data_IF_745741117150
#
_entry.id   IF_745741117150
#
_cell.length_a   1.000
_cell.length_b   1.000
_cell.length_c   1.000
_cell.angle_alpha   90.00
_cell.angle_beta   90.00
_cell.angle_gamma   90.00
#
_symmetry.space_group_name_H-M   'P 1'
#
loop_
_entity.id
_entity.type
_entity.pdbx_description
1 polymer ?
#
# COMPACT_ATOMS: atom_id res chain seq x y z
N UNK A 1 12.13 -8.74 30.45
CA UNK A 1 11.29 -8.51 29.02
C UNK A 1 10.98 -7.03 29.21
N UNK A 2 11.50 -6.00 28.73
CA UNK A 2 10.72 -4.66 28.27
C UNK A 2 9.13 -5.08 27.78
N UNK A 3 8.43 -4.19 28.37
CA UNK A 3 6.61 -4.60 27.95
C UNK A 3 6.97 -4.40 26.33
N UNK A 4 6.68 -4.90 25.79
CA UNK A 4 6.98 -4.96 24.08
C UNK A 4 5.28 -4.84 23.98
N UNK A 5 4.91 -2.90 23.29
CA UNK A 5 3.37 -3.06 23.00
C UNK A 5 2.74 -3.03 22.18
N UNK A 6 2.59 -4.44 22.18
CA UNK A 6 1.54 -4.96 21.33
C UNK A 6 0.10 -4.03 20.95
N UNK A 7 -0.17 -3.85 19.66
CA UNK A 7 -1.35 -3.19 19.76
C UNK A 7 -2.08 -3.44 17.58
N UNK A 8 -3.12 -3.29 18.26
CA UNK A 8 -3.40 -3.74 17.07
C UNK A 8 -4.12 -2.11 15.88
N UNK A 9 -3.59 -2.36 14.74
CA UNK A 9 -2.76 -1.49 13.65
C UNK A 9 -3.50 -1.57 12.38
N UNK A 10 -3.51 -0.73 11.41
CA UNK A 10 -3.38 -0.88 9.77
C UNK A 10 -1.69 -0.96 9.01
N UNK A 11 -1.43 -2.35 8.69
CA UNK A 11 -0.92 -2.08 7.34
C UNK A 11 -1.19 -1.62 5.82
N UNK A 12 -0.33 -0.50 5.27
CA UNK A 12 -0.78 0.15 4.34
C UNK A 12 0.69 -0.47 3.49
N UNK A 13 0.41 -1.09 2.30
CA UNK A 13 1.38 -1.08 1.16
C UNK A 13 0.87 -0.55 0.33
N UNK A 14 1.41 0.57 -0.59
CA UNK A 14 1.37 0.82 -2.03
C UNK A 14 2.65 0.62 -2.83
N UNK A 15 2.13 -0.23 -3.72
CA UNK A 15 3.46 -1.15 -4.51
C UNK A 15 3.05 -0.30 -6.22
N UNK A 16 4.08 -0.98 -7.14
CA UNK A 16 4.23 -0.33 -8.15
C UNK A 16 4.27 -1.40 -9.11
N UNK A 17 3.16 -1.59 -9.86
CA UNK A 17 2.80 -2.62 -10.97
C UNK A 17 3.55 -2.06 -12.29
N UNK A 18 4.37 -3.40 -13.00
CA UNK A 18 5.67 -3.07 -13.99
C UNK A 18 6.62 -2.25 -13.50
N UNK A 19 7.14 -2.38 -12.39
CA UNK A 19 8.53 -1.57 -11.87
C UNK A 19 9.56 -2.58 -12.52
N UNK A 20 9.72 -3.82 -12.61
CA UNK A 20 10.88 -5.15 -13.04
C UNK A 20 10.90 -4.46 -14.53
N UNK A 21 10.02 -4.24 -15.39
CA UNK A 21 10.20 -4.07 -16.65
C UNK A 21 10.65 -2.73 -16.75
N UNK A 22 9.98 -1.78 -16.00
CA UNK A 22 10.22 -0.57 -15.69
C UNK A 22 12.00 0.08 -16.01
N UNK A 23 12.51 -0.89 -14.89
CA UNK A 23 13.72 -0.66 -14.12
C UNK A 23 14.70 -1.03 -15.75
N UNK A 24 14.33 -2.77 -15.96
CA UNK A 24 15.19 -3.28 -17.03
C UNK A 24 15.12 -2.37 -18.42
N UNK A 25 13.99 -1.46 -18.88
CA UNK A 25 14.02 -0.79 -20.20
C UNK A 25 14.29 0.87 -20.28
N UNK A 26 14.56 1.11 -18.67
CA UNK A 26 14.72 2.53 -18.59
C UNK A 26 16.38 2.68 -18.43
N UNK A 27 16.79 3.72 -18.27
CA UNK A 27 17.96 4.62 -18.71
C UNK A 27 18.19 4.62 -16.89
N UNK A 28 19.55 4.31 -16.04
CA UNK A 28 19.51 3.92 -15.06
C UNK A 28 19.19 5.54 -14.17
N UNK A 29 19.52 6.52 -14.40
CA UNK A 29 19.75 7.91 -13.67
C UNK A 29 17.78 8.54 -13.89
N UNK A 30 17.40 8.32 -15.23
CA UNK A 30 16.44 8.50 -15.62
C UNK A 30 15.28 7.89 -14.44
N UNK A 31 15.13 6.41 -14.51
CA UNK A 31 15.13 5.33 -13.82
C UNK A 31 14.51 5.91 -12.50
N UNK A 32 16.10 6.27 -11.50
CA UNK A 32 16.08 6.46 -10.46
C UNK A 32 15.26 7.90 -10.37
N UNK A 33 15.63 9.06 -10.97
CA UNK A 33 14.77 10.37 -10.62
C UNK A 33 13.20 10.03 -10.62
N UNK A 34 12.56 9.16 -11.89
CA UNK A 34 10.85 8.65 -11.51
C UNK A 34 10.78 8.12 -10.51
N UNK A 35 11.19 7.06 -10.00
CA UNK A 35 11.16 6.27 -8.99
C UNK A 35 11.25 7.06 -7.95
N UNK A 36 12.18 8.01 -7.21
CA UNK A 36 11.87 9.29 -6.51
C UNK A 36 11.14 9.80 -6.28
N UNK A 37 10.90 10.65 -7.68
CA UNK A 37 8.99 11.46 -7.47
C UNK A 37 8.50 10.66 -7.42
N UNK A 38 7.95 9.35 -7.63
CA UNK A 38 6.57 8.91 -7.01
C UNK A 38 6.83 7.93 -6.15
N UNK A 39 7.55 7.78 -5.41
CA UNK A 39 7.64 7.92 -3.77
C UNK A 39 7.58 9.13 -3.16
N UNK A 40 8.17 10.08 -3.77
CA UNK A 40 7.62 11.18 -3.08
C UNK A 40 6.78 11.61 -2.84
N UNK A 41 5.65 11.77 -3.90
CA UNK A 41 4.38 12.12 -4.14
C UNK A 41 3.42 11.16 -3.05
N UNK A 42 4.04 9.88 -2.98
CA UNK A 42 2.64 9.17 -1.99
C UNK A 42 3.32 9.86 -0.45
N UNK A 43 4.45 10.04 0.00
CA UNK A 43 4.92 10.20 0.71
C UNK A 43 4.45 11.71 1.59
N UNK A 44 4.51 12.60 0.72
CA UNK A 44 3.46 14.16 0.44
C UNK A 44 2.19 14.12 0.96
N UNK A 45 1.19 12.81 0.22
CA UNK A 45 -0.09 12.59 -0.04
C UNK A 45 0.04 11.80 1.28
N UNK A 46 0.46 11.45 1.96
CA UNK A 46 0.01 10.56 3.32
C UNK A 46 0.02 11.44 4.21
N UNK A 47 0.62 12.49 4.40
CA UNK A 47 0.26 13.73 5.18
C UNK A 47 0.70 13.40 7.11
N UNK A 48 1.79 12.36 7.25
CA UNK A 48 1.60 12.21 8.58
C UNK A 48 0.78 11.06 9.06
N UNK A 49 -0.35 10.53 7.99
CA UNK A 49 -1.04 10.26 8.41
C UNK A 49 -0.87 8.88 8.93
N UNK A 50 -0.15 7.37 7.55
CA UNK A 50 0.14 6.55 8.70
C UNK A 50 2.01 7.06 8.99
N UNK A 51 2.69 6.48 9.55
CA UNK A 51 4.36 6.28 10.18
C UNK A 51 4.67 5.07 8.79
N UNK A 52 6.13 5.79 8.41
CA UNK A 52 6.95 4.84 7.59
C UNK A 52 7.42 4.01 8.20
N UNK A 53 7.29 2.27 7.97
CA UNK A 53 8.57 1.61 8.35
C UNK A 53 9.66 1.36 7.83
N UNK A 54 9.31 1.40 6.27
CA UNK A 54 10.52 0.94 5.50
C UNK A 54 9.87 1.59 4.05
N UNK A 55 11.39 1.60 2.99
CA UNK A 55 10.90 1.78 1.44
C UNK A 55 11.50 0.54 1.24
N UNK A 56 10.99 -0.21 0.32
CA UNK A 56 12.31 -1.38 -0.32
C UNK A 56 11.58 -1.29 -2.21
N UNK A 57 12.56 -1.09 -2.71
CA UNK A 57 12.32 -0.59 -3.92
C UNK A 57 11.47 0.37 -4.45
N UNK A 58 10.08 -0.22 -5.01
CA UNK A 58 9.54 0.56 -5.60
C UNK A 58 7.83 0.41 -4.68
N UNK A 59 8.13 -0.45 -3.53
CA UNK A 59 6.98 -0.22 -2.46
C UNK A 59 7.13 0.57 -1.11
N UNK A 60 6.01 1.16 -0.31
CA UNK A 60 6.12 1.83 0.54
C UNK A 60 5.42 1.24 1.91
N UNK A 61 6.21 0.72 3.15
CA UNK A 61 4.96 -0.28 4.12
C UNK A 61 4.45 1.11 5.07
N UNK A 62 3.90 1.40 4.97
CA UNK A 62 3.36 2.23 6.00
C UNK A 62 2.30 1.69 7.44
N UNK A 63 2.35 1.96 8.39
CA UNK A 63 1.61 1.20 9.65
C UNK A 63 0.81 2.43 10.64
N UNK A 64 -0.52 2.39 10.67
CA UNK A 64 -1.00 2.93 12.56
C UNK A 64 -1.52 2.13 13.07
N UNK A 65 -0.88 2.55 14.06
CA UNK A 65 -2.27 2.03 15.54
C UNK A 65 -3.17 2.47 15.90
N UNK A 66 -4.30 1.64 15.72
CA UNK A 66 -5.97 2.24 15.16
C UNK A 66 -6.64 1.12 15.22
N UNK A 67 -7.48 0.54 16.80
CA UNK A 67 -8.30 -0.38 17.29
C UNK A 67 -9.10 -0.16 16.45
N UNK A 68 -9.95 1.07 16.10
CA UNK A 68 -10.61 0.58 14.90
C UNK A 68 -10.98 1.97 14.09
N UNK A 69 -10.31 1.48 12.94
CA UNK A 69 -9.92 1.83 11.41
C UNK A 69 -11.18 2.56 10.74
N UNK A 70 -11.03 3.52 10.55
CA UNK A 70 -12.46 3.87 9.28
C UNK A 70 -11.86 3.57 7.66
N UNK A 71 -12.56 2.60 7.53
CA UNK A 71 -12.68 2.67 5.58
C UNK A 71 -13.10 4.00 4.64
N UNK A 72 -13.73 4.83 5.09
CA UNK A 72 -13.66 5.55 3.96
C UNK A 72 -12.44 6.68 4.52
N UNK A 73 -11.67 6.67 5.64
CA UNK A 73 -10.44 7.41 5.84
C UNK A 73 -9.18 6.89 4.68
N UNK A 74 -9.13 5.71 5.13
CA UNK A 74 -8.15 4.99 4.23
C UNK A 74 -8.38 4.85 2.84
N UNK A 75 -9.78 4.60 2.36
CA UNK A 75 -10.12 4.11 0.86
C UNK A 75 -10.00 5.97 0.51
N UNK A 76 -10.44 7.10 0.94
CA UNK A 76 -9.86 8.25 1.02
C UNK A 76 -8.47 8.50 0.26
N UNK A 77 -7.61 8.24 1.57
CA UNK A 77 -6.11 8.03 1.09
C UNK A 77 -5.77 7.39 0.00
N UNK A 78 -6.24 6.35 -0.02
CA UNK A 78 -5.76 5.64 -1.33
C UNK A 78 -6.11 6.18 -2.17
N UNK A 79 -6.92 6.86 -2.56
CA UNK A 79 -7.97 7.29 -3.75
C UNK A 79 -6.84 8.95 -4.40
N UNK A 80 -6.64 9.30 -3.23
CA UNK A 80 -5.96 10.75 -3.38
C UNK A 80 -4.51 10.27 -3.59
N UNK A 81 -3.43 9.36 -2.90
CA UNK A 81 -2.09 8.75 -3.07
C UNK A 81 -2.27 8.34 -5.01
N UNK A 82 -3.55 7.17 -5.34
CA UNK A 82 -3.45 6.89 -6.81
C UNK A 82 -3.75 8.28 -7.91
N UNK A 83 -4.50 9.19 -7.55
CA UNK A 83 -4.68 10.48 -8.56
C UNK A 83 -3.29 11.39 -8.13
N UNK A 84 -2.20 11.13 -7.23
CA UNK A 84 -1.56 12.48 -7.36
C UNK A 84 -0.30 11.32 -8.16
N UNK A 85 -0.41 9.87 -7.95
CA UNK A 85 0.54 9.37 -8.44
C UNK A 85 0.42 9.32 -10.22
N UNK A 86 -0.88 9.37 -10.61
CA UNK A 86 -1.32 9.55 -12.39
C UNK A 86 -1.11 11.16 -12.60
N UNK A 87 -0.87 11.57 -11.91
CA UNK A 87 -0.82 13.00 -11.99
C UNK A 87 1.02 13.56 -12.10
N UNK A 88 1.54 12.80 -11.32
CA UNK A 88 2.89 12.69 -11.25
C UNK A 88 3.37 12.00 -12.53
N UNK A 89 2.86 10.94 -13.26
CA UNK A 89 3.33 10.00 -13.93
C UNK A 89 3.32 11.07 -15.34
N UNK A 90 2.16 11.97 -15.50
CA UNK A 90 1.60 12.58 -16.84
C UNK A 90 2.73 13.70 -16.94
N UNK A 91 2.76 14.31 -15.52
CA UNK A 91 3.96 15.41 -15.37
C UNK A 91 5.14 15.02 -16.02
N UNK A 92 5.90 13.82 -15.81
CA UNK A 92 6.96 13.32 -15.77
C UNK A 92 6.92 12.37 -17.18
N UNK A 93 6.23 12.15 -17.43
CA UNK A 93 6.64 11.74 -18.91
C UNK A 93 6.48 13.05 -20.26
N UNK A 94 5.52 14.03 -20.02
CA UNK A 94 5.61 15.14 -20.95
C UNK A 94 7.03 15.71 -20.64
N UNK A 95 7.58 15.98 -19.09
CA UNK A 95 8.97 16.75 -19.08
C UNK A 95 9.84 15.82 -19.44
N UNK A 96 10.41 14.87 -19.79
CA UNK A 96 11.24 13.73 -19.97
C UNK A 96 10.81 12.96 -21.47
N UNK A 97 9.63 13.49 -21.94
CA UNK A 97 9.41 13.05 -23.79
C UNK A 97 9.59 11.65 -23.41
N UNK A 98 8.94 10.82 -22.70
CA UNK A 98 8.88 9.10 -22.43
C UNK A 98 7.53 8.73 -21.97
N UNK A 99 7.19 7.47 -22.51
CA UNK A 99 6.31 6.93 -21.81
C UNK A 99 6.73 6.44 -20.42
N UNK A 100 5.96 6.08 -19.31
CA UNK A 100 6.07 6.15 -18.27
C UNK A 100 5.11 4.58 -17.90
N UNK A 101 4.89 3.46 -18.27
CA UNK A 101 4.33 2.13 -17.89
C UNK A 101 4.64 1.85 -16.28
N UNK A 102 3.95 2.48 -15.68
CA UNK A 102 3.86 2.13 -14.19
C UNK A 102 2.48 2.61 -13.63
N UNK A 103 1.89 1.35 -12.72
CA UNK A 103 0.33 1.87 -12.46
C UNK A 103 0.45 1.68 -10.56
N UNK A 104 -0.24 1.87 -9.55
CA UNK A 104 -0.41 1.94 -9.08
C UNK A 104 -1.30 0.71 -7.87
N UNK A 105 -0.74 0.08 -7.04
CA UNK A 105 -1.66 -1.45 -6.22
C UNK A 105 -1.58 -0.84 -4.75
N UNK A 106 -2.44 -1.17 -4.20
CA UNK A 106 -2.55 -1.55 -2.73
C UNK A 106 -2.61 -2.23 -1.81
N UNK A 107 -2.24 -2.72 -0.86
CA UNK A 107 -2.80 -3.85 0.29
C UNK A 107 -3.14 -2.73 1.16
N UNK A 108 -4.22 -3.57 1.83
CA UNK A 108 -4.38 -2.93 3.17
C UNK A 108 -4.88 -4.03 3.93
N UNK A 109 -4.24 -4.12 5.38
CA UNK A 109 -4.19 -5.79 5.92
C UNK A 109 -4.45 -4.53 7.44
N UNK A 110 -4.62 -5.57 8.43
CA UNK A 110 -5.05 -5.77 9.79
C UNK A 110 -4.69 -6.41 10.67
N UNK A 111 -4.31 -6.40 12.13
CA UNK A 111 -4.09 -6.86 12.87
C UNK A 111 -3.37 -6.63 14.07
N UNK A 112 -2.69 -7.44 14.89
CA UNK A 112 -1.48 -7.30 16.19
C UNK A 112 0.03 -7.36 15.37
N UNK A 113 0.53 -6.15 15.60
CA UNK A 113 1.84 -6.21 15.89
C UNK A 113 2.48 -5.15 16.92
N UNK A 114 4.19 -5.48 16.72
CA UNK A 114 4.96 -4.19 17.66
C UNK A 114 6.13 -4.41 16.89
N UNK A 115 6.68 -3.15 17.50
CA UNK A 115 7.83 -2.26 17.07
C UNK A 115 9.03 -2.92 17.82
N UNK A 116 10.03 -2.75 17.39
CA UNK A 116 11.43 -2.88 18.20
C UNK A 116 12.42 -2.00 16.86
N UNK A 117 13.77 -2.14 17.89
CA UNK A 117 14.43 -1.13 17.31
C UNK A 117 16.34 -2.40 17.10
N UNK A 118 16.70 -2.02 16.06
CA UNK A 118 17.97 -2.90 15.83
C UNK A 118 18.91 -1.79 15.69
N UNK A 119 19.58 -1.36 16.66
CA UNK A 119 21.07 -0.25 16.60
C UNK A 119 19.83 1.30 16.51
N UNK A 120 19.87 2.10 15.05
CA UNK A 120 19.01 2.82 15.26
C UNK A 120 17.53 2.79 14.08
N UNK A 121 17.66 1.27 13.66
CA UNK A 121 16.49 0.82 13.23
C UNK A 121 15.60 0.48 13.77
N UNK A 122 14.09 1.72 13.14
CA UNK A 122 12.96 0.61 14.06
C UNK A 122 12.69 -0.85 13.03
N UNK A 123 11.81 -1.41 13.34
CA UNK A 123 11.51 -2.47 12.48
C UNK A 123 9.77 -2.99 13.28
N UNK A 124 8.92 -3.46 12.44
CA UNK A 124 7.74 -4.35 12.74
C UNK A 124 8.08 -5.78 13.01
N UNK A 125 6.98 -6.26 13.79
CA UNK A 125 7.02 -7.35 13.95
C UNK A 125 5.92 -8.03 14.30
N UNK A 126 4.98 -8.82 13.74
CA UNK A 126 4.24 -9.86 13.74
C UNK A 126 3.48 -10.14 12.63
N UNK A 127 2.58 -10.79 12.88
CA UNK A 127 1.96 -11.55 11.44
C UNK A 127 1.43 -11.01 10.51
N UNK A 128 0.72 -10.12 10.86
CA UNK A 128 0.13 -9.15 9.77
C UNK A 128 1.20 -8.30 8.99
N UNK A 129 2.21 -8.28 9.42
CA UNK A 129 3.72 -8.07 8.28
C UNK A 129 3.79 -8.90 7.05
N UNK A 130 3.68 -10.47 7.79
CA UNK A 130 3.62 -11.43 6.29
C UNK A 130 2.82 -11.65 5.62
N UNK A 131 1.71 -11.22 6.37
CA UNK A 131 0.01 -11.54 5.51
C UNK A 131 0.33 -10.42 4.54
N UNK A 132 0.55 -9.31 4.78
CA UNK A 132 0.58 -8.43 4.08
C UNK A 132 1.58 -8.11 2.67
N UNK A 133 2.81 -8.78 2.78
CA UNK A 133 3.66 -8.61 2.09
C UNK A 133 2.78 -10.10 0.93
N UNK A 134 2.30 -11.10 1.93
CA UNK A 134 1.91 -12.28 0.85
C UNK A 134 0.75 -11.84 0.36
N UNK A 135 -0.06 -10.82 0.54
CA UNK A 135 -1.47 -10.44 -0.25
C UNK A 135 -1.13 -9.54 -1.12
N UNK A 136 0.67 -9.37 -1.47
CA UNK A 136 0.88 -8.94 -3.27
C UNK A 136 0.75 -9.80 -4.04
N UNK A 137 1.11 -11.09 -3.54
CA UNK A 137 1.37 -12.28 -4.18
C UNK A 137 -0.01 -12.85 -4.78
N UNK A 138 -1.17 -11.85 -5.44
CA UNK A 138 -2.00 -12.59 -5.58
C UNK A 138 -2.59 -13.10 -7.20
N UNK A 139 -3.67 -13.41 -7.48
CA UNK A 139 -4.47 -13.68 -8.86
C UNK A 139 -4.81 -12.47 -9.81
N UNK A 140 -4.90 -11.17 -8.80
CA UNK A 140 -5.01 -10.23 -9.95
C UNK A 140 -3.79 -9.51 -10.18
N UNK A 141 -3.04 -10.49 -10.55
CA UNK A 141 -1.82 -9.69 -11.81
C UNK A 141 -1.95 -8.82 -13.01
N UNK A 142 -2.83 -9.02 -13.37
CA UNK A 142 -3.06 -8.79 -14.64
C UNK A 142 -4.04 -7.59 -15.00
N UNK A 143 -4.37 -7.37 -13.43
CA UNK A 143 -4.97 -5.46 -13.04
C UNK A 143 -3.93 -5.02 -12.83
N UNK A 144 -3.89 -3.90 -13.76
CA UNK A 144 -2.33 -2.74 -13.71
C UNK A 144 -2.84 -1.71 -12.48
N UNK A 145 -4.09 -1.78 -11.76
CA UNK A 145 -4.16 -0.75 -10.31
C UNK A 145 -5.42 -1.47 -9.54
N UNK A 146 -5.41 -1.84 -8.67
CA UNK A 146 -6.20 -2.05 -7.97
C UNK A 146 -6.11 -1.82 -6.03
N UNK A 147 -6.74 -1.97 -5.49
CA UNK A 147 -6.81 -2.02 -3.67
C UNK A 147 -7.43 -3.31 -3.05
N UNK A 148 -6.65 -4.07 -2.68
CA UNK A 148 -6.66 -5.25 -1.78
C UNK A 148 -6.45 -4.54 -0.27
N UNK A 149 -8.39 -5.07 0.16
CA UNK A 149 -8.60 -4.74 1.36
C UNK A 149 -8.67 -6.04 1.71
N UNK A 150 -8.03 -6.83 3.16
CA UNK A 150 -8.29 -7.92 4.12
C UNK A 150 -9.29 -7.87 4.37
N UNK A 151 -9.60 -9.22 4.85
CA UNK A 151 -11.52 -9.55 5.68
C UNK A 151 -10.91 -8.90 7.16
N UNK A 152 -9.83 -9.09 7.76
CA UNK A 152 -9.40 -8.43 9.15
C UNK A 152 -9.78 -6.98 9.36
N UNK A 153 -9.16 -6.48 8.33
CA UNK A 153 -9.46 -4.88 8.25
C UNK A 153 -10.90 -4.54 7.75
N UNK A 154 -11.54 -5.20 6.77
CA UNK A 154 -13.43 -4.72 6.47
C UNK A 154 -13.74 -4.99 8.12
N UNK A 155 -13.36 -6.45 8.75
CA UNK A 155 -14.36 -6.60 9.82
C UNK A 155 -14.29 -5.53 10.97
N UNK A 156 -12.97 -5.03 11.12
CA UNK A 156 -12.59 -4.27 12.43
C UNK A 156 -12.37 -2.77 12.17
N UNK A 157 -13.12 -2.06 10.67
CA UNK A 157 -13.09 -1.05 10.51
C UNK A 157 -14.74 -0.52 10.36
N UNK A 158 -14.80 0.67 10.93
CA UNK A 158 -15.88 1.58 11.19
C UNK A 158 -16.46 1.46 9.55
N UNK A 159 -17.84 0.96 9.20
CA UNK A 159 -18.29 1.15 8.31
C UNK A 159 -19.94 1.92 8.12
N UNK A 160 -19.55 3.19 7.53
CA UNK A 160 -21.05 3.80 7.48
C UNK A 160 -21.90 3.10 6.75
N UNK A 161 -22.95 3.34 6.51
CA UNK A 161 -24.82 2.88 6.29
C UNK A 161 -24.59 2.64 4.82
N UNK A 162 -23.86 3.75 4.01
CA UNK A 162 -23.79 3.92 2.74
C UNK A 162 -23.06 2.40 1.95
N UNK A 163 -22.01 2.10 2.66
CA UNK A 163 -21.10 1.13 1.95
C UNK A 163 -21.77 -0.37 2.13
N UNK A 164 -22.64 -0.38 2.79
CA UNK A 164 -23.13 -1.97 3.17
C UNK A 164 -22.92 -2.22 1.72
N UNK A 165 -23.71 -2.34 0.80
CA UNK A 165 -23.82 -2.91 -0.49
C UNK A 165 -22.92 -3.41 -1.54
N UNK A 166 -22.07 -2.49 -1.39
CA UNK A 166 -20.30 -2.90 -1.93
C UNK A 166 -20.51 -4.52 -2.09
N UNK A 167 -20.66 -5.07 -2.54
CA UNK A 167 -20.34 -6.47 -3.06
C UNK A 167 -19.03 -7.17 -2.96
N UNK A 168 -18.30 -7.47 -2.33
CA UNK A 168 -16.48 -7.82 -2.99
C UNK A 168 -16.78 -8.28 -4.12
N UNK A 169 -16.22 -7.39 -5.31
CA UNK A 169 -15.37 -8.01 -6.84
C UNK A 169 -15.09 -9.06 -6.70
N UNK A 170 -14.05 -9.36 -6.11
CA UNK A 170 -13.17 -10.82 -5.85
C UNK A 170 -13.21 -11.12 -4.54
N UNK A 171 -13.20 -12.23 -4.19
CA UNK A 171 -12.76 -13.31 -3.09
C UNK A 171 -11.92 -14.24 -3.79
N UNK A 172 -10.06 -13.24 -3.25
CA UNK A 172 -9.15 -14.63 -3.12
C UNK A 172 -8.23 -15.21 -2.02
N UNK A 173 -7.72 -16.28 -1.64
CA UNK A 173 -7.27 -16.92 -0.79
C UNK A 173 -5.72 -16.59 -0.92
N UNK A 174 -4.88 -15.85 0.21
CA UNK A 174 -3.55 -15.84 0.11
C UNK A 174 -2.94 -16.75 1.07
N UNK A 175 -2.54 -18.07 0.72
CA UNK A 175 -2.58 -18.74 2.37
C UNK A 175 -3.71 -18.71 3.28
N UNK A 176 -3.75 -18.48 4.52
CA UNK A 176 -5.27 -18.29 5.23
C UNK A 176 -5.73 -17.14 5.40
N UNK A 177 -5.45 -16.04 4.00
CA UNK A 177 -5.68 -14.59 4.24
C UNK A 177 -7.20 -14.79 2.81
N UNK A 178 -8.06 -13.96 3.54
CA UNK A 178 -9.39 -13.62 2.90
C UNK A 178 -9.15 -12.41 2.14
N UNK A 179 -9.21 -11.78 1.19
CA UNK A 179 -9.05 -10.31 0.89
C UNK A 179 -10.16 -10.51 -0.45
N UNK A 180 -10.42 -9.15 -0.36
CA UNK A 180 -11.54 -8.62 -1.47
C UNK A 180 -10.64 -7.75 -2.12
N UNK A 181 -10.96 -7.70 -3.58
CA UNK A 181 -10.36 -6.27 -4.61
C UNK A 181 -11.31 -5.32 -4.83
N UNK A 182 -11.03 -4.08 -4.84
CA UNK A 182 -11.80 -2.94 -5.89
C UNK A 182 -11.36 -2.90 -7.07
N UNK A 183 -11.19 -3.05 -8.29
CA UNK A 183 -10.79 -2.17 -9.28
C UNK A 183 -11.67 -0.94 -9.44
N UNK A 184 -11.00 0.24 -9.35
CA UNK A 184 -11.47 1.38 -10.22
C UNK A 184 -10.70 1.83 -11.26
#
# INVERSE_FOLDING_TARGET
MKNTNIQDGIILIPDFSGFTEFVFNTKLYTGEYIVRQLLSILIDVNNQYFDISEIEGDAILFYKYDQKPSYQKVSKMLRNMRNAFNMKILELSEMLNTTIELSLKFIVHYGKFTQYNIGSFKKLYGKPIVEAHQMLKNDLAEQPSYALYSHSFLENSQKDEADSNKEPMHVSEVGAIQYFGSVD
#
